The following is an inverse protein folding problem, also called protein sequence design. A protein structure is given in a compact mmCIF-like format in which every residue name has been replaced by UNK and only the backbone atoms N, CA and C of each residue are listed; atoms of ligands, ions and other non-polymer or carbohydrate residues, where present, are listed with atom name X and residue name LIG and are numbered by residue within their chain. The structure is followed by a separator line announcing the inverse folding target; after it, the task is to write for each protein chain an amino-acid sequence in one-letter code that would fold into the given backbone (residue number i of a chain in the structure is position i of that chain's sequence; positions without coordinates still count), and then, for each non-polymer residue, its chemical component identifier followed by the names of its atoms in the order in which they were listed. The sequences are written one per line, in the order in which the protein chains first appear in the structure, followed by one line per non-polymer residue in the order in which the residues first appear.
data_IF_942486615016
#
_entry.id   IF_942486615016
#
_cell.length_a   1.000
_cell.length_b   1.000
_cell.length_c   1.000
_cell.angle_alpha   90.00
_cell.angle_beta   90.00
_cell.angle_gamma   90.00
#
_symmetry.space_group_name_H-M   'P 1'
#
loop_
_entity.id
_entity.type
_entity.pdbx_description
1 polymer ?
#
# COMPACT_ATOMS: atom_id res chain seq x y z
N UNK A 1 -15.56 -47.83 -11.82
CA UNK A 1 -16.56 -48.79 -11.03
C UNK A 1 -16.05 -50.43 -10.79
N UNK A 2 -15.32 -50.76 -11.87
CA UNK A 2 -14.69 -52.29 -11.57
C UNK A 2 -13.14 -52.47 -10.99
N UNK A 3 -12.44 -51.03 -10.75
CA UNK A 3 -11.19 -50.95 -9.77
C UNK A 3 -11.74 -51.45 -8.50
N UNK A 4 -13.00 -51.37 -7.77
CA UNK A 4 -13.51 -50.69 -6.65
C UNK A 4 -14.18 -52.67 -6.45
N UNK A 5 -14.49 -53.28 -7.58
CA UNK A 5 -15.13 -54.63 -7.55
C UNK A 5 -14.01 -55.78 -7.72
N UNK A 6 -12.71 -55.29 -7.79
CA UNK A 6 -11.57 -56.36 -7.40
C UNK A 6 -11.06 -56.63 -6.33
N UNK A 7 -11.09 -54.85 -5.88
CA UNK A 7 -10.72 -54.67 -4.41
C UNK A 7 -11.41 -55.35 -3.20
N UNK A 8 -12.61 -55.91 -3.39
CA UNK A 8 -13.66 -56.51 -2.45
C UNK A 8 -13.88 -58.01 -2.46
N UNK A 9 -13.02 -58.94 -4.13
CA UNK A 9 -13.30 -60.15 -3.98
C UNK A 9 -12.03 -60.74 -3.24
N UNK A 10 -11.13 -60.39 -2.49
CA UNK A 10 -10.07 -60.95 -1.99
C UNK A 10 -10.44 -61.38 -0.05
N UNK A 11 -10.78 -62.75 -0.57
CA UNK A 11 -11.18 -63.46 0.87
C UNK A 11 -9.96 -64.12 1.11
N UNK A 12 -8.65 -63.62 1.41
CA UNK A 12 -7.73 -64.82 2.11
C UNK A 12 -6.72 -64.07 3.25
N UNK A 13 -6.38 -63.03 2.75
CA UNK A 13 -5.10 -62.17 3.39
C UNK A 13 -5.56 -60.82 3.98
N UNK A 14 -5.72 -60.74 5.01
CA UNK A 14 -6.75 -59.83 5.85
C UNK A 14 -4.69 -58.62 6.29
N UNK A 15 -3.82 -59.06 6.22
CA UNK A 15 -2.60 -58.72 6.37
C UNK A 15 -2.23 -57.36 5.03
N UNK A 16 -2.35 -58.24 3.73
CA UNK A 16 -2.35 -57.81 2.54
C UNK A 16 -3.42 -56.50 2.07
N UNK A 17 -4.41 -56.57 2.69
CA UNK A 17 -5.44 -55.42 2.52
C UNK A 17 -4.92 -54.19 3.31
N UNK A 18 -4.86 -54.74 4.55
CA UNK A 18 -3.93 -53.83 5.15
C UNK A 18 -3.12 -52.93 4.75
N UNK A 19 -1.90 -53.32 4.19
CA UNK A 19 -0.67 -52.65 3.90
C UNK A 19 -1.34 -52.16 2.77
N UNK A 20 -2.23 -52.50 1.44
CA UNK A 20 -2.58 -51.63 0.37
C UNK A 20 -3.70 -50.45 0.37
N UNK A 21 -4.14 -50.97 1.79
CA UNK A 21 -5.26 -49.61 2.55
C UNK A 21 -4.39 -48.97 3.15
N UNK A 22 -3.34 -48.84 3.77
CA UNK A 22 -2.09 -47.83 4.52
C UNK A 22 -1.61 -46.97 3.70
N UNK A 23 -1.12 -48.00 1.90
CA UNK A 23 -0.30 -47.16 1.17
C UNK A 23 -1.23 -46.20 0.63
N UNK A 24 -3.10 -46.47 0.01
CA UNK A 24 -3.73 -45.95 -0.71
C UNK A 24 -3.73 -44.52 -0.01
N UNK A 25 -4.15 -45.06 1.54
CA UNK A 25 -4.61 -43.89 2.41
C UNK A 25 -3.24 -43.04 2.14
N UNK A 26 -2.15 -43.23 2.35
CA UNK A 26 -0.86 -42.35 2.62
C UNK A 26 -0.61 -41.68 0.96
N UNK A 27 -0.94 -42.02 0.19
CA UNK A 27 -0.58 -41.31 -1.12
C UNK A 27 -1.81 -40.29 -1.44
N UNK A 28 -3.21 -41.14 -1.02
CA UNK A 28 -4.06 -40.21 -0.70
C UNK A 28 -4.47 -38.82 -0.07
N UNK A 29 -3.78 -39.00 1.51
CA UNK A 29 -3.09 -37.94 2.35
C UNK A 29 -2.16 -37.23 1.85
N UNK A 30 -0.96 -37.65 1.46
CA UNK A 30 0.36 -36.85 0.52
C UNK A 30 -0.45 -36.02 -0.35
N UNK A 31 -0.94 -36.27 -1.45
CA UNK A 31 -1.84 -35.63 -2.68
C UNK A 31 -2.57 -34.54 -1.87
N UNK A 32 -3.37 -34.67 -1.00
CA UNK A 32 -4.57 -33.87 -0.05
C UNK A 32 -3.15 -32.67 0.25
N UNK A 33 -2.51 -33.11 1.35
CA UNK A 33 -1.93 -31.89 1.59
C UNK A 33 -0.73 -31.41 0.57
N UNK A 34 -0.25 -31.81 -0.69
CA UNK A 34 -0.03 -31.09 -1.67
C UNK A 34 -0.93 -29.67 -2.39
N UNK A 35 -2.16 -30.35 -2.41
CA UNK A 35 -3.18 -29.51 -2.86
C UNK A 35 -3.31 -28.52 -2.11
N UNK A 36 -3.43 -28.92 -0.76
CA UNK A 36 -3.95 -27.37 0.49
C UNK A 36 -2.89 -26.59 0.28
N UNK A 37 -1.75 -27.21 0.48
CA UNK A 37 -0.22 -26.49 0.46
C UNK A 37 -0.49 -25.34 -1.35
N UNK A 38 -1.00 -25.87 -2.28
CA UNK A 38 -0.77 -25.01 -3.19
C UNK A 38 -2.02 -24.22 -3.52
N UNK A 39 -3.38 -24.52 -2.75
CA UNK A 39 -4.51 -23.63 -3.28
C UNK A 39 -4.13 -22.38 -2.12
N UNK A 40 -3.36 -22.54 -0.85
CA UNK A 40 -3.28 -21.83 0.57
C UNK A 40 -1.72 -20.61 -0.12
N UNK A 41 -1.11 -21.06 -1.12
CA UNK A 41 0.17 -20.60 -1.58
C UNK A 41 -0.34 -19.41 -2.81
N UNK A 42 -1.57 -20.10 -3.47
CA UNK A 42 -1.95 -19.08 -4.31
C UNK A 42 -3.03 -18.49 -4.07
N UNK A 43 -4.05 -18.71 -3.12
CA UNK A 43 -4.65 -17.58 -2.29
C UNK A 43 -3.91 -16.28 -1.72
N UNK A 44 -2.60 -16.74 -1.28
CA UNK A 44 -1.80 -15.78 -0.68
C UNK A 44 -1.30 -14.93 -1.43
N UNK A 45 -0.79 -15.51 -2.94
CA UNK A 45 0.13 -14.73 -3.77
C UNK A 45 -1.19 -13.76 -4.26
N UNK A 46 -2.67 -14.48 -4.81
CA UNK A 46 -3.92 -13.18 -5.23
C UNK A 46 -4.13 -12.18 -4.09
N UNK A 47 -3.34 -12.61 -2.89
CA UNK A 47 -3.71 -11.02 -2.00
C UNK A 47 -2.64 -10.14 -1.91
N UNK A 48 -1.57 -11.20 -2.37
CA UNK A 48 -0.40 -9.91 -1.88
C UNK A 48 -0.48 -9.25 -3.20
N UNK A 49 -0.83 -9.48 -4.16
CA UNK A 49 -0.52 -8.99 -5.76
C UNK A 49 -1.79 -7.57 -5.31
N UNK A 50 -3.30 -8.08 -4.86
CA UNK A 50 -4.50 -7.52 -5.25
C UNK A 50 -4.04 -6.11 -4.27
N UNK A 51 -3.32 -6.59 -3.06
CA UNK A 51 -3.11 -5.38 -2.09
C UNK A 51 -1.54 -4.83 -2.62
N UNK A 52 -0.68 -5.15 -2.81
CA UNK A 52 0.11 -4.50 -3.16
C UNK A 52 0.23 -3.85 -4.70
N UNK A 53 -0.22 -4.45 -5.57
CA UNK A 53 -0.32 -3.45 -6.74
C UNK A 53 -1.19 -2.36 -7.10
N UNK A 54 -2.12 -2.21 -5.93
CA UNK A 54 -3.35 -1.28 -6.24
C UNK A 54 -2.67 0.12 -5.09
N UNK A 55 -1.66 0.02 -4.46
CA UNK A 55 -0.93 1.16 -4.03
C UNK A 55 0.22 1.57 -4.76
N UNK A 56 1.42 0.88 -5.37
CA UNK A 56 2.52 0.91 -6.05
C UNK A 56 2.11 1.41 -7.56
N UNK A 57 2.62 2.55 -8.15
CA UNK A 57 2.47 3.27 -9.38
C UNK A 57 3.16 1.84 -10.23
N UNK A 58 2.78 1.44 -11.54
CA UNK A 58 3.38 0.81 -12.64
C UNK A 58 4.87 1.49 -13.45
N UNK A 59 4.34 2.94 -13.13
CA UNK A 59 5.56 3.76 -13.60
C UNK A 59 5.89 4.88 -12.86
N UNK A 60 6.30 5.53 -12.94
CA UNK A 60 7.01 6.57 -12.09
C UNK A 60 8.22 7.46 -12.56
N UNK A 61 7.94 8.72 -12.83
CA UNK A 61 8.68 9.54 -13.78
C UNK A 61 9.05 10.65 -12.82
N UNK A 62 10.59 10.38 -12.67
CA UNK A 62 11.53 11.60 -11.85
C UNK A 62 12.34 12.60 -12.30
N UNK A 63 12.00 13.93 -11.97
CA UNK A 63 12.90 15.06 -12.20
C UNK A 63 13.87 14.55 -11.88
N UNK A 64 15.38 14.70 -12.78
CA UNK A 64 16.85 14.57 -12.57
C UNK A 64 17.49 15.57 -11.73
N UNK A 65 16.37 17.01 -12.02
CA UNK A 65 17.11 18.31 -11.52
C UNK A 65 15.99 18.66 -9.96
N UNK A 66 16.98 19.27 -8.97
CA UNK A 66 16.07 19.62 -7.92
C UNK A 66 14.51 20.93 -8.03
N UNK A 67 14.59 20.99 -9.46
CA UNK A 67 13.61 21.98 -9.26
C UNK A 67 11.99 21.21 -9.89
N UNK A 68 12.26 19.79 -9.76
CA UNK A 68 11.11 19.23 -10.30
C UNK A 68 11.00 19.04 -12.08
N UNK A 69 9.67 18.81 -12.36
CA UNK A 69 9.59 18.61 -13.46
C UNK A 69 8.72 19.90 -14.20
N UNK A 70 9.69 20.43 -14.60
CA UNK A 70 8.58 22.05 -15.27
C UNK A 70 8.00 21.35 -16.87
N UNK A 71 6.83 22.27 -16.02
CA UNK A 71 5.79 22.54 -16.93
C UNK A 71 4.61 20.82 -17.10
N UNK A 72 5.15 20.55 -15.98
CA UNK A 72 4.10 18.79 -15.34
C UNK A 72 2.73 18.89 -16.28
N UNK A 73 2.04 20.20 -16.40
CA UNK A 73 0.50 19.60 -16.59
C UNK A 73 0.75 19.29 -17.94
N UNK A 74 1.75 19.55 -19.34
CA UNK A 74 1.82 19.79 -20.64
C UNK A 74 2.13 18.27 -20.40
N UNK A 75 2.87 17.62 -19.80
CA UNK A 75 3.33 16.30 -19.53
C UNK A 75 2.18 15.67 -18.88
N UNK A 76 1.72 15.63 -17.89
CA UNK A 76 0.65 15.01 -17.43
C UNK A 76 -0.48 15.14 -18.63
N UNK A 77 -1.01 15.85 -19.64
CA UNK A 77 -1.65 15.64 -20.20
C UNK A 77 -1.43 14.71 -21.47
N UNK A 78 -0.61 14.96 -21.64
CA UNK A 78 0.32 14.06 -23.23
C UNK A 78 0.32 12.64 -22.93
N UNK A 79 1.02 12.38 -21.48
CA UNK A 79 0.92 10.93 -20.84
C UNK A 79 -0.80 10.51 -20.81
N UNK A 80 -1.60 11.38 -20.73
CA UNK A 80 -3.53 10.68 -20.59
C UNK A 80 -3.63 10.62 -21.92
N UNK A 81 -3.12 11.19 -23.10
CA UNK A 81 -3.17 10.50 -24.56
C UNK A 81 -2.64 9.57 -24.64
N UNK A 82 -1.75 8.65 -24.01
CA UNK A 82 -1.75 7.57 -24.42
C UNK A 82 -2.69 6.28 -23.86
N UNK A 83 -2.95 5.27 -25.03
CA UNK A 83 -4.12 4.63 -24.90
C UNK A 83 -3.51 3.37 -23.55
N UNK A 84 -2.31 3.23 -23.51
CA UNK A 84 -1.98 2.39 -21.93
C UNK A 84 -2.63 2.90 -20.81
N UNK A 85 -2.08 3.82 -20.96
CA UNK A 85 -2.19 5.02 -19.45
C UNK A 85 -3.41 4.68 -19.05
N UNK A 86 -3.69 4.41 -18.25
CA UNK A 86 -5.43 4.51 -17.07
C UNK A 86 -5.46 5.93 -16.15
N UNK A 87 -4.52 6.16 -15.35
CA UNK A 87 -4.36 7.27 -14.79
C UNK A 87 -2.96 7.77 -14.55
N UNK A 88 -2.94 9.34 -14.19
CA UNK A 88 -1.38 9.89 -13.85
C UNK A 88 -2.04 11.03 -12.73
N UNK A 89 -0.77 10.68 -11.47
CA UNK A 89 -0.88 11.25 -10.30
C UNK A 89 0.57 12.28 -10.65
N UNK A 90 0.49 13.65 -10.92
CA UNK A 90 1.80 14.48 -10.49
C UNK A 90 1.33 14.46 -8.70
N UNK A 91 3.01 14.28 -7.83
CA UNK A 91 3.20 14.25 -7.06
C UNK A 91 4.64 14.86 -6.73
N UNK A 92 5.08 15.12 -5.01
CA UNK A 92 5.98 15.94 -4.12
C UNK A 92 6.07 14.94 -3.14
N UNK A 93 7.44 14.53 -3.32
CA UNK A 93 7.80 13.70 -1.82
C UNK A 93 8.36 14.62 -1.31
N UNK A 94 8.46 14.80 0.40
CA UNK A 94 9.35 15.43 1.15
C UNK A 94 9.18 14.40 2.35
N UNK A 95 10.67 14.49 2.69
CA UNK A 95 10.32 13.46 4.09
C UNK A 95 10.88 15.19 5.03
N UNK A 96 10.50 14.86 6.14
CA UNK A 96 10.20 15.74 7.50
C UNK A 96 10.18 15.28 8.43
N UNK A 97 9.83 16.47 9.67
CA UNK A 97 10.04 15.69 11.13
C UNK A 97 9.03 16.36 11.36
N UNK A 98 7.67 15.41 11.83
CA UNK A 98 6.29 15.62 12.09
C UNK A 98 6.65 16.00 13.99
N UNK A 99 6.30 17.55 14.28
CA UNK A 99 5.76 17.83 16.05
C UNK A 99 5.07 18.00 16.34
N UNK A 100 5.05 17.08 17.65
CA UNK A 100 3.64 17.62 18.52
C UNK A 100 3.95 17.75 19.85
N UNK A 101 4.41 19.17 20.03
CA UNK A 101 4.81 19.52 21.53
C UNK A 101 6.51 19.16 22.21
N UNK A 102 7.27 18.06 22.61
CA UNK A 102 8.44 17.32 22.55
C UNK A 102 8.63 16.37 22.01
N UNK A 103 7.04 15.54 21.39
CA UNK A 103 7.58 14.86 20.28
C UNK A 103 7.88 14.89 18.74
N UNK A 104 8.61 14.29 18.72
CA UNK A 104 9.10 14.03 16.93
C UNK A 104 8.88 12.73 16.40
N UNK A 105 9.07 12.86 15.02
CA UNK A 105 9.28 11.25 14.24
C UNK A 105 9.33 12.22 12.57
N UNK A 106 10.50 11.36 12.40
CA UNK A 106 10.69 11.95 10.95
C UNK A 106 9.41 10.63 9.90
N UNK A 107 8.72 11.54 8.82
CA UNK A 107 7.42 11.66 7.93
C UNK A 107 7.82 12.03 6.75
N UNK A 108 7.78 10.71 5.51
CA UNK A 108 7.52 10.98 4.52
C UNK A 108 6.19 11.62 3.97
N UNK A 109 6.40 12.93 3.49
CA UNK A 109 4.80 13.21 3.38
C UNK A 109 4.99 13.39 1.62
N UNK A 110 3.67 13.03 0.99
CA UNK A 110 3.50 13.27 -0.50
C UNK A 110 2.51 14.15 -0.47
N UNK A 111 3.12 15.35 -1.44
CA UNK A 111 2.06 16.50 -2.01
C UNK A 111 0.99 15.80 -2.78
N UNK A 112 -0.05 16.14 -3.00
CA UNK A 112 -0.98 15.77 -4.78
C UNK A 112 -1.43 16.78 -4.98
N UNK A 113 -2.04 16.72 -6.19
CA UNK A 113 -2.93 18.15 -6.13
C UNK A 113 -4.27 17.49 -6.74
N UNK A 114 -5.31 17.85 -5.63
CA UNK A 114 -6.31 17.50 -5.58
C UNK A 114 -7.16 16.87 -6.81
N UNK A 115 -7.29 17.88 -7.83
CA UNK A 115 -7.76 18.21 -9.24
C UNK A 115 -7.26 16.76 -10.09
N UNK A 116 -6.11 16.37 -9.76
CA UNK A 116 -5.49 14.91 -10.50
C UNK A 116 -5.60 14.09 -9.37
N UNK A 117 -5.89 13.44 -8.46
CA UNK A 117 -5.52 12.80 -7.56
C UNK A 117 -7.23 12.19 -7.20
N UNK A 118 -8.01 13.02 -7.95
CA UNK A 118 -9.44 12.59 -7.66
C UNK A 118 -9.93 11.20 -8.45
N UNK A 119 -9.17 10.19 -9.09
CA UNK A 119 -9.11 9.11 -9.62
C UNK A 119 -8.20 8.30 -9.14
N UNK A 120 -7.41 8.56 -8.01
CA UNK A 120 -6.53 7.80 -7.67
C UNK A 120 -6.95 6.98 -6.23
N UNK A 121 -6.25 6.30 -5.62
CA UNK A 121 -6.42 5.68 -4.36
C UNK A 121 -6.72 6.23 -3.43
N UNK A 122 -6.18 7.52 -3.06
CA UNK A 122 -6.82 8.35 -1.63
C UNK A 122 -8.11 8.41 -2.00
N UNK A 123 -8.82 8.99 -2.50
CA UNK A 123 -10.20 9.16 -2.68
C UNK A 123 -11.08 8.14 -1.41
N UNK A 124 -10.67 6.73 -2.16
CA UNK A 124 -10.97 5.63 -1.51
C UNK A 124 -11.09 5.10 -0.15
N UNK A 125 -9.79 5.58 0.44
CA UNK A 125 -9.56 5.48 1.28
C UNK A 125 -10.07 6.44 2.59
N UNK A 126 -11.10 7.27 2.11
CA UNK A 126 -11.40 8.76 2.97
C UNK A 126 -13.35 8.76 2.70
N UNK A 127 -13.80 9.56 3.99
CA UNK A 127 -14.92 10.28 3.32
C UNK A 127 -14.97 10.70 2.77
N UNK A 128 -16.34 11.19 1.74
CA UNK A 128 -16.30 12.25 0.90
C UNK A 128 -16.37 13.57 1.39
N UNK A 129 -16.72 14.06 2.80
CA UNK A 129 -16.41 14.99 3.56
C UNK A 129 -15.06 15.27 3.58
N UNK A 130 -14.16 14.18 3.97
CA UNK A 130 -12.95 14.58 4.47
C UNK A 130 -11.85 14.77 3.18
N UNK A 131 -12.40 13.99 2.43
CA UNK A 131 -11.69 14.71 0.52
C UNK A 131 -12.45 16.11 -0.19
N UNK A 132 -13.59 16.10 0.49
CA UNK A 132 -13.38 17.51 -0.13
C UNK A 132 -12.95 18.95 0.64
N UNK A 133 -13.09 18.52 1.81
CA UNK A 133 -12.23 19.46 3.09
C UNK A 133 -10.32 19.19 2.47
N UNK A 134 -9.92 18.48 2.19
CA UNK A 134 -8.92 17.73 1.44
C UNK A 134 -8.35 19.00 0.25
N UNK A 135 -9.78 18.82 -0.72
CA UNK A 135 -9.58 19.79 -1.78
C UNK A 135 -9.70 21.59 -1.68
N UNK A 136 -10.02 22.32 -0.10
CA UNK A 136 -10.24 23.47 0.11
C UNK A 136 -9.65 24.33 0.88
N UNK A 137 -9.03 22.77 1.30
CA UNK A 137 -8.21 23.49 3.26
C UNK A 137 -6.55 22.78 2.23
N UNK A 138 -5.93 24.17 1.87
CA UNK A 138 -4.13 24.03 2.04
C UNK A 138 -3.73 23.13 3.28
N UNK A 139 -3.98 23.99 3.91
CA UNK A 139 -3.44 22.88 5.35
C UNK A 139 -3.71 21.79 5.62
N UNK A 140 -4.75 21.24 4.94
CA UNK A 140 -5.34 19.89 5.37
C UNK A 140 -4.04 18.73 4.90
N UNK A 141 -4.33 18.09 6.11
CA UNK A 141 -3.13 16.78 5.78
C UNK A 141 -4.00 15.07 6.58
N UNK A 142 -3.57 14.03 5.32
CA UNK A 142 -3.85 12.74 6.36
C UNK A 142 -2.78 12.09 6.15
N UNK A 143 -2.93 11.23 7.45
CA UNK A 143 -2.02 10.79 9.10
C UNK A 143 -2.23 9.42 8.57
N UNK A 144 -1.24 8.45 8.08
CA UNK A 144 -1.12 7.08 8.25
C UNK A 144 -1.30 6.72 10.02
N UNK A 145 -2.30 5.76 10.37
CA UNK A 145 -2.46 5.02 11.56
C UNK A 145 -1.66 5.35 12.76
N UNK A 146 -0.44 4.70 11.65
CA UNK A 146 0.92 4.15 12.84
C UNK A 146 1.04 5.55 13.34
N UNK A 147 1.54 6.68 12.55
CA UNK A 147 2.10 7.83 12.75
C UNK A 147 1.43 8.36 13.76
N UNK A 148 -0.49 8.78 13.58
CA UNK A 148 -0.74 9.25 14.53
C UNK A 148 -0.94 8.45 15.99
N UNK A 149 -0.69 7.57 16.09
CA UNK A 149 -0.66 6.70 17.31
C UNK A 149 0.94 6.98 17.98
N UNK A 150 1.87 6.87 17.21
CA UNK A 150 3.42 6.96 18.01
C UNK A 150 3.52 8.68 18.92
N UNK A 151 2.69 9.84 17.97
CA UNK A 151 2.52 10.59 18.44
C UNK A 151 1.68 11.59 19.48
N UNK A 152 0.28 9.95 19.37
CA UNK A 152 -1.01 10.70 20.47
C UNK A 152 -1.47 12.16 19.66
N UNK A 153 -1.82 11.47 18.47
CA UNK A 153 -2.94 12.46 17.45
C UNK A 153 -3.90 11.84 17.44
N UNK A 154 -4.89 12.88 17.41
CA UNK A 154 -6.37 12.47 16.92
C UNK A 154 -6.51 13.50 15.70
N UNK A 155 -7.38 12.82 14.54
CA UNK A 155 -8.33 13.90 13.77
C UNK A 155 -9.06 15.26 14.15
N UNK A 156 -8.70 16.36 13.57
CA UNK A 156 -8.72 17.76 14.23
C UNK A 156 -7.60 18.35 14.59
N UNK A 157 -6.32 17.72 15.08
CA UNK A 157 -5.31 18.37 15.82
C UNK A 157 -4.55 18.85 14.87
N UNK A 158 -3.66 20.17 15.35
CA UNK A 158 -2.86 20.49 14.93
C UNK A 158 -1.44 20.33 15.06
N UNK A 159 -1.00 20.02 13.41
CA UNK A 159 0.80 19.66 13.60
C UNK A 159 1.77 20.39 12.78
N UNK A 160 2.91 20.61 13.08
CA UNK A 160 4.00 21.36 12.60
C UNK A 160 4.90 20.08 11.84
N UNK A 161 5.05 20.44 10.28
CA UNK A 161 6.21 19.69 10.01
C UNK A 161 7.74 20.78 9.82
N UNK A 162 8.57 20.10 9.59
CA UNK A 162 9.73 20.38 9.56
C UNK A 162 10.63 20.17 7.97
N UNK A 163 10.77 20.69 7.25
CA UNK A 163 11.02 20.16 5.99
C UNK A 163 12.94 20.61 5.73
N UNK A 164 13.64 19.86 5.71
CA UNK A 164 14.64 20.58 5.42
C UNK A 164 14.88 21.15 4.55
N UNK A 165 15.32 22.39 4.34
CA UNK A 165 16.30 23.05 3.22
C UNK A 165 17.81 22.96 3.03
N UNK A 166 17.91 21.89 1.26
CA UNK A 166 19.56 22.58 0.80
C UNK A 166 19.18 23.48 -0.21
N UNK A 167 20.33 23.79 0.45
CA UNK A 167 20.81 25.26 -0.81
C UNK A 167 21.93 25.38 -1.69
N UNK A 168 21.62 25.61 -2.68
CA UNK A 168 22.12 25.12 -3.88
C UNK A 168 23.80 24.84 -3.70
N UNK A 169 24.33 25.46 -2.87
CA UNK A 169 26.09 25.02 -2.69
C UNK A 169 25.93 23.69 -1.24
N UNK A 170 24.90 22.71 -0.75
CA UNK A 170 24.76 22.31 -0.09
C UNK A 170 24.57 22.31 1.69
N UNK A 171 24.50 23.25 1.68
CA UNK A 171 24.56 23.92 2.96
C UNK A 171 23.04 23.60 3.44
N UNK A 172 23.21 23.24 4.62
CA UNK A 172 21.56 23.19 5.35
C UNK A 172 21.08 24.81 5.47
N UNK A 173 20.06 25.08 5.19
CA UNK A 173 19.32 26.59 5.07
C UNK A 173 18.34 26.40 6.78
N UNK A 174 17.75 27.26 6.96
CA UNK A 174 16.65 26.82 7.88
C UNK A 174 15.50 25.91 7.96
N UNK A 175 15.53 25.27 8.73
CA UNK A 175 14.03 24.18 7.99
C UNK A 175 12.66 25.04 8.06
N UNK A 176 12.09 24.56 7.00
CA UNK A 176 10.71 24.88 6.95
C UNK A 176 9.78 24.80 7.17
N UNK A 177 9.30 25.58 8.33
CA UNK A 177 8.19 24.72 8.55
C UNK A 177 6.92 24.90 8.43
N UNK A 178 5.91 24.24 7.71
CA UNK A 178 4.77 24.30 7.63
C UNK A 178 3.26 23.60 9.51
N UNK A 179 1.95 24.41 8.95
CA UNK A 179 1.43 24.12 9.95
C UNK A 179 0.04 22.89 9.27
N UNK A 180 0.17 22.27 9.62
CA UNK A 180 -0.80 21.33 8.76
C UNK A 180 -1.94 21.06 10.13
N UNK A 181 -3.43 20.48 9.48
CA UNK A 181 -4.72 20.15 10.34
C UNK A 181 -4.75 18.84 10.11
N UNK A 182 -4.64 17.65 10.86
CA UNK A 182 -5.11 16.45 10.51
C UNK A 182 -6.91 15.95 10.19
N UNK A 183 -7.10 15.95 9.07
CA UNK A 183 -8.44 15.66 8.59
C UNK A 183 -8.77 14.25 8.70
N UNK A 184 -7.85 13.03 8.18
CA UNK A 184 -8.53 12.28 8.15
C UNK A 184 -6.79 11.44 8.67
N UNK A 185 -7.26 9.50 9.59
CA UNK A 185 -6.15 9.03 9.39
C UNK A 185 -6.52 7.86 8.24
N UNK A 186 -5.30 7.25 7.91
CA UNK A 186 -4.88 6.40 6.55
C UNK A 186 -4.47 5.21 7.28
N UNK A 187 -5.57 4.34 6.83
CA UNK A 187 -4.95 2.83 7.38
C UNK A 187 -4.72 2.07 5.64
N UNK A 188 -3.67 2.13 5.24
CA UNK A 188 -2.65 1.20 4.09
C UNK A 188 -2.21 -0.03 4.60
N UNK A 189 -2.80 -0.78 5.37
CA UNK A 189 -2.07 -2.08 6.02
C UNK A 189 -0.68 -1.82 6.41
N UNK A 190 0.09 -2.31 7.45
CA UNK A 190 1.45 -2.85 7.46
C UNK A 190 2.11 -1.63 7.86
N UNK A 191 3.59 -2.11 7.47
CA UNK A 191 4.83 -0.32 7.59
C UNK A 191 4.59 0.51 6.89
N UNK A 192 3.76 0.92 6.33
CA UNK A 192 3.18 1.80 4.97
C UNK A 192 2.41 2.94 6.03
N UNK A 193 1.60 2.69 7.04
CA UNK A 193 0.58 3.61 7.77
C UNK A 193 1.51 4.27 9.07
N UNK A 194 3.04 3.60 9.10
CA UNK A 194 3.91 4.49 10.05
C UNK A 194 5.12 5.44 9.58
N UNK A 195 4.52 5.42 8.49
CA UNK A 195 5.96 6.24 7.67
C UNK A 195 5.04 7.48 6.71
N UNK A 196 4.18 7.13 6.23
CA UNK A 196 3.63 7.94 5.10
C UNK A 196 2.37 8.95 5.51
N UNK A 197 2.15 10.42 5.25
CA UNK A 197 1.18 11.24 5.27
C UNK A 197 1.13 11.77 3.92
N UNK A 198 0.12 12.29 4.09
CA UNK A 198 -0.57 13.15 2.54
C UNK A 198 -0.86 14.87 2.99
#
# INVERSE_FOLDING_TARGET
MLAWRFRTNKRQNGFISFISASSTFGIGLGCFVLILLLSVMNGFEKELKDRLLSVIPHAEFKSVYANGIKNWPLQVDALKLHPEVVFVEPYVKATGMLQKGNHMKAVEMTALDPLYAADGVIPSLVTKEQWQQFQTDESATMLGIGIMQKLGLVVGDKVQILLPQLTEDWTLSAPKTLRLNIIASLDMGGELSNHIGY
#
